data_IF_673478469568
#
_entry.id   IF_673478469568
#
_cell.length_a   1.000
_cell.length_b   1.000
_cell.length_c   1.000
_cell.angle_alpha   90.00
_cell.angle_beta   90.00
_cell.angle_gamma   90.00
#
_symmetry.space_group_name_H-M   'P 1'
#
loop_
_entity.id
_entity.type
_entity.pdbx_description
1 polymer ?
#
# COMPACT_ATOMS: atom_id res chain seq x y z
N UNK A 1 -3.15 17.52 40.96
CA UNK A 1 -2.26 16.29 40.17
C UNK A 1 -2.51 15.49 40.84
N UNK A 2 -2.52 14.45 39.88
CA UNK A 2 -2.26 12.64 40.03
C UNK A 2 -0.78 12.27 40.02
N UNK A 3 -0.92 11.69 41.31
CA UNK A 3 0.55 11.77 41.20
C UNK A 3 1.12 10.87 40.37
N UNK A 4 0.35 9.99 39.53
CA UNK A 4 0.62 8.41 38.99
C UNK A 4 -0.54 8.51 37.60
N UNK A 5 -0.08 9.26 36.66
CA UNK A 5 -1.63 9.04 35.45
C UNK A 5 -1.11 7.73 34.86
N UNK A 6 -2.56 7.05 34.75
CA UNK A 6 -2.83 5.92 34.26
C UNK A 6 -3.33 5.92 32.57
N UNK A 7 -2.69 5.45 31.62
CA UNK A 7 -3.71 5.02 30.72
C UNK A 7 -4.11 3.76 30.45
N UNK A 8 -5.00 3.26 30.10
CA UNK A 8 -5.79 2.29 29.23
C UNK A 8 -5.71 2.41 28.09
N UNK A 9 -5.15 1.25 27.30
CA UNK A 9 -5.63 0.99 25.46
C UNK A 9 -5.93 -0.19 25.54
N UNK A 10 -7.67 -0.37 25.37
CA UNK A 10 -8.66 -1.19 25.05
C UNK A 10 -8.89 -1.30 23.34
N UNK A 11 -8.47 -2.43 22.94
CA UNK A 11 -8.56 -2.56 21.08
C UNK A 11 -8.37 -3.97 20.68
N UNK A 12 -9.57 -4.40 19.65
CA UNK A 12 -9.55 -5.56 19.18
C UNK A 12 -8.46 -5.08 17.79
N UNK A 13 -7.85 -6.45 17.18
CA UNK A 13 -7.35 -6.10 15.47
C UNK A 13 -8.36 -5.78 14.68
N UNK A 14 -7.69 -5.39 13.80
CA UNK A 14 -8.74 -4.73 12.85
C UNK A 14 -7.89 -5.41 11.20
N UNK A 15 -8.29 -4.21 10.36
CA UNK A 15 -8.00 -4.51 8.88
C UNK A 15 -6.85 -3.74 8.62
N UNK A 16 -6.37 -3.25 9.53
CA UNK A 16 -5.23 -1.89 9.56
C UNK A 16 -4.05 -2.69 10.16
N UNK A 17 -3.28 -3.09 9.20
CA UNK A 17 -1.19 -3.76 9.60
C UNK A 17 -0.90 -2.04 9.73
N UNK A 18 0.46 -1.77 9.88
CA UNK A 18 1.30 -0.97 10.10
C UNK A 18 0.64 0.18 11.23
N UNK A 19 -0.62 0.17 11.97
CA UNK A 19 -1.13 0.74 12.60
C UNK A 19 -0.35 0.85 14.35
N UNK A 20 -0.57 2.20 14.67
CA UNK A 20 -0.48 1.94 16.72
C UNK A 20 -0.43 1.33 17.29
N UNK A 21 -1.57 -0.20 16.98
CA UNK A 21 -1.82 -1.22 17.79
C UNK A 21 -0.30 -2.17 17.32
N UNK A 22 -0.38 -2.28 15.92
CA UNK A 22 0.96 -3.26 15.60
C UNK A 22 2.09 -2.81 16.28
N UNK A 23 2.45 -1.53 16.98
CA UNK A 23 3.38 -1.12 17.50
C UNK A 23 3.59 -1.48 19.15
N UNK A 24 2.24 -1.37 19.43
CA UNK A 24 2.04 -1.61 20.82
C UNK A 24 2.30 -3.16 21.05
N UNK A 25 1.55 -4.04 20.23
CA UNK A 25 1.71 -5.38 20.28
C UNK A 25 3.05 -5.84 19.97
N UNK A 26 4.24 -5.50 19.08
CA UNK A 26 5.08 -6.04 18.67
C UNK A 26 6.04 -5.77 20.07
N UNK A 27 5.68 -4.43 20.53
CA UNK A 27 6.48 -4.26 21.78
C UNK A 27 5.89 -4.38 23.17
N UNK A 28 4.38 -5.44 23.22
CA UNK A 28 4.44 -5.99 24.28
C UNK A 28 4.71 -7.56 23.97
N UNK A 29 4.90 -8.15 22.98
CA UNK A 29 5.69 -9.20 22.95
C UNK A 29 7.19 -9.10 23.12
N UNK A 30 7.99 -8.33 22.52
CA UNK A 30 9.24 -8.11 23.19
C UNK A 30 9.34 -8.17 24.56
N UNK A 31 8.36 -7.53 25.37
CA UNK A 31 8.02 -7.35 26.94
C UNK A 31 7.70 -8.90 27.55
N UNK A 32 7.48 -9.46 26.98
CA UNK A 32 6.61 -10.66 27.16
C UNK A 32 7.13 -11.99 26.76
N UNK A 33 7.87 -12.15 25.83
CA UNK A 33 8.59 -13.16 25.69
C UNK A 33 10.49 -13.16 25.36
N UNK A 34 10.29 -11.93 25.00
CA UNK A 34 12.15 -11.48 24.96
C UNK A 34 13.01 -11.09 26.38
N UNK A 35 12.34 -10.85 27.59
CA UNK A 35 12.74 -9.91 28.19
C UNK A 35 12.98 -8.28 28.16
N UNK A 36 12.36 -7.77 26.95
CA UNK A 36 12.81 -6.30 27.29
C UNK A 36 12.22 -5.19 28.59
N UNK A 37 12.33 -4.30 28.98
CA UNK A 37 12.46 -3.84 30.12
C UNK A 37 11.00 -3.15 30.15
N UNK A 38 9.56 -3.35 30.68
CA UNK A 38 8.37 -3.06 30.61
C UNK A 38 8.38 -1.46 30.38
N UNK A 39 9.65 -0.78 31.47
CA UNK A 39 8.84 0.78 31.46
C UNK A 39 7.70 1.71 31.75
N UNK A 40 6.88 0.61 32.55
CA UNK A 40 5.49 1.25 33.07
C UNK A 40 4.58 0.54 31.95
N UNK A 41 4.83 -0.03 30.60
CA UNK A 41 3.63 -0.62 29.89
C UNK A 41 3.85 -2.13 30.41
N UNK A 42 2.26 -2.23 30.42
CA UNK A 42 1.94 -3.60 31.09
C UNK A 42 1.10 -4.44 29.67
N UNK A 43 1.27 -5.07 28.97
CA UNK A 43 0.61 -5.91 27.99
C UNK A 43 -0.10 -6.91 28.35
N UNK A 44 -1.38 -6.83 27.88
CA UNK A 44 -2.35 -8.10 28.03
C UNK A 44 -3.20 -8.52 26.70
N UNK A 45 -2.57 -9.59 26.13
CA UNK A 45 -2.64 -9.81 24.58
C UNK A 45 -3.66 -10.94 25.04
N UNK A 46 -4.73 -11.10 24.20
CA UNK A 46 -5.80 -11.98 23.92
C UNK A 46 -6.30 -12.26 22.64
N UNK A 47 -5.26 -13.77 22.32
CA UNK A 47 -5.84 -13.42 20.75
C UNK A 47 -5.16 -14.96 20.41
N UNK A 48 -5.74 -15.95 18.93
CA UNK A 48 -5.00 -16.85 18.41
C UNK A 48 -3.65 -16.74 17.97
N UNK A 49 -2.93 -17.55 17.92
CA UNK A 49 -1.65 -17.41 17.15
C UNK A 49 -1.41 -17.70 15.52
N UNK A 50 -2.12 -18.91 15.46
CA UNK A 50 -2.30 -18.94 14.19
C UNK A 50 -3.89 -19.15 13.79
N UNK A 51 -4.39 -19.10 12.65
CA UNK A 51 -5.47 -18.86 11.50
C UNK A 51 -6.06 -20.44 12.02
N UNK A 52 -5.24 -21.29 11.44
CA UNK A 52 -5.79 -22.70 11.72
C UNK A 52 -6.04 -23.25 13.30
N UNK A 53 -6.05 -22.78 14.15
CA UNK A 53 -6.27 -22.76 15.60
C UNK A 53 -8.07 -22.33 15.67
N UNK A 54 -8.54 -21.40 14.74
CA UNK A 54 -9.55 -20.93 15.03
C UNK A 54 -10.85 -22.34 14.81
N UNK A 55 -10.79 -23.28 14.52
CA UNK A 55 -11.35 -24.70 13.72
C UNK A 55 -11.29 -25.59 15.06
N UNK A 56 -10.80 -25.30 16.19
CA UNK A 56 -10.67 -26.23 17.43
C UNK A 56 -11.57 -25.38 18.76
N UNK A 57 -12.31 -25.38 18.94
CA UNK A 57 -13.44 -24.20 19.75
C UNK A 57 -12.23 -24.47 21.41
N UNK A 58 -11.24 -25.28 21.71
CA UNK A 58 -10.44 -25.76 22.98
C UNK A 58 -9.42 -24.08 22.63
N UNK A 59 -9.21 -23.81 21.32
CA UNK A 59 -8.03 -23.20 21.76
C UNK A 59 -8.51 -21.32 21.68
N UNK A 60 -10.26 -21.17 22.06
CA UNK A 60 -10.85 -19.99 21.85
C UNK A 60 -10.71 -19.45 23.09
N UNK A 61 -10.34 -20.17 24.20
CA UNK A 61 -10.11 -19.69 25.36
C UNK A 61 -8.78 -18.55 25.71
N UNK A 62 -7.87 -18.76 24.67
CA UNK A 62 -6.75 -18.34 24.29
C UNK A 62 -7.24 -16.52 23.95
N UNK A 63 -8.19 -16.41 23.28
CA UNK A 63 -8.79 -15.19 22.65
C UNK A 63 -9.95 -14.60 23.57
N UNK A 64 -10.24 -15.30 24.34
CA UNK A 64 -12.06 -14.84 24.74
C UNK A 64 -11.25 -15.63 25.97
N UNK A 65 -10.33 -15.36 27.22
CA UNK A 65 -10.60 -16.11 28.80
C UNK A 65 -11.63 -16.24 29.43
N UNK A 66 -12.55 -14.99 29.15
CA UNK A 66 -14.34 -15.08 29.75
C UNK A 66 -15.18 -16.24 29.43
N UNK A 67 -14.75 -17.14 28.23
CA UNK A 67 -15.81 -18.51 28.07
C UNK A 67 -15.63 -19.53 29.28
N UNK A 68 -14.64 -19.56 30.28
CA UNK A 68 -14.53 -20.30 30.91
C UNK A 68 -15.13 -20.25 32.04
N UNK A 69 -16.20 -18.86 32.41
CA UNK A 69 -17.30 -18.64 33.57
C UNK A 69 -18.34 -17.75 32.97
N UNK A 70 -18.41 -18.09 31.74
CA UNK A 70 -19.61 -18.22 30.37
C UNK A 70 -20.13 -18.90 29.27
N UNK A 71 -20.75 -19.81 29.86
CA UNK A 71 -21.15 -20.79 29.30
C UNK A 71 -22.12 -20.04 28.11
N UNK A 72 -22.78 -19.47 27.98
CA UNK A 72 -23.83 -18.53 26.81
C UNK A 72 -22.59 -18.01 26.47
N UNK A 73 -21.73 -17.27 26.55
CA UNK A 73 -20.85 -16.45 25.88
C UNK A 73 -20.27 -17.33 24.91
N UNK A 74 -20.40 -18.75 25.28
CA UNK A 74 -19.06 -19.99 24.53
C UNK A 74 -20.62 -20.43 23.33
N UNK A 75 -21.72 -20.41 23.34
CA UNK A 75 -22.61 -21.20 22.60
C UNK A 75 -22.78 -19.86 21.40
N UNK A 76 -22.68 -18.24 21.90
CA UNK A 76 -22.70 -17.63 21.18
C UNK A 76 -21.55 -17.20 20.06
N UNK A 77 -20.40 -17.49 20.81
CA UNK A 77 -19.28 -17.70 19.89
C UNK A 77 -19.10 -18.86 19.13
N UNK A 78 -19.85 -19.81 19.33
CA UNK A 78 -19.91 -21.05 18.40
C UNK A 78 -21.66 -21.22 17.15
N UNK A 79 -21.92 -20.31 17.72
CA UNK A 79 -22.78 -19.81 16.51
C UNK A 79 -22.12 -18.48 15.28
N UNK A 80 -21.43 -17.59 15.83
CA UNK A 80 -20.71 -16.97 15.61
C UNK A 80 -19.64 -17.36 14.01
N UNK A 81 -19.11 -18.55 15.03
CA UNK A 81 -18.23 -19.62 13.98
C UNK A 81 -18.69 -20.43 12.86
N UNK A 82 -19.81 -20.76 13.25
CA UNK A 82 -20.37 -21.50 12.14
C UNK A 82 -21.11 -20.53 11.12
N UNK A 83 -21.46 -19.19 11.46
CA UNK A 83 -21.99 -18.68 9.97
C UNK A 83 -20.47 -17.62 9.72
N UNK A 84 -19.37 -17.55 10.14
CA UNK A 84 -18.11 -17.08 9.81
C UNK A 84 -17.84 -18.41 8.31
N UNK A 85 -17.89 -19.67 8.91
CA UNK A 85 -17.47 -20.93 8.32
C UNK A 85 -18.41 -20.40 7.11
N UNK A 86 -19.69 -20.91 7.57
CA UNK A 86 -20.67 -20.68 5.90
C UNK A 86 -20.43 -19.62 5.35
N UNK A 87 -20.33 -18.05 5.54
CA UNK A 87 -20.14 -17.17 5.21
C UNK A 87 -19.12 -16.14 5.72
N UNK A 88 -17.31 -16.24 5.40
CA UNK A 88 -16.18 -16.00 5.27
C UNK A 88 -16.38 -14.16 5.24
N UNK A 89 -16.42 -14.36 3.78
CA UNK A 89 -16.58 -12.71 3.53
C UNK A 89 -17.74 -11.60 3.79
N UNK A 90 -18.52 -12.26 4.64
CA UNK A 90 -19.68 -11.38 5.45
C UNK A 90 -19.46 -11.45 7.05
N UNK A 91 -18.67 -12.03 7.59
CA UNK A 91 -18.54 -12.66 8.84
C UNK A 91 -17.30 -12.09 9.43
N UNK A 92 -16.15 -11.61 8.42
CA UNK A 92 -14.76 -11.61 8.30
C UNK A 92 -14.50 -10.75 10.55
N UNK A 93 -15.46 -10.16 10.72
CA UNK A 93 -15.10 -9.64 12.00
C UNK A 93 -15.24 -10.44 13.24
N UNK A 94 -15.48 -11.71 12.91
CA UNK A 94 -15.55 -12.81 14.05
C UNK A 94 -14.04 -13.25 14.15
N UNK A 95 -12.63 -13.03 13.16
CA UNK A 95 -12.04 -13.27 13.07
C UNK A 95 -10.46 -12.35 13.83
N UNK A 96 -11.02 -11.40 13.99
CA UNK A 96 -10.42 -9.95 13.95
C UNK A 96 -10.82 -9.73 15.27
N UNK A 97 -12.40 -9.65 16.12
CA UNK A 97 -12.54 -9.16 16.93
C UNK A 97 -13.03 -10.36 18.14
N UNK A 98 -13.21 -11.15 17.61
CA UNK A 98 -13.52 -12.68 18.47
C UNK A 98 -12.50 -13.32 18.96
N UNK A 99 -11.58 -13.34 17.94
CA UNK A 99 -10.73 -14.45 17.99
C UNK A 99 -8.88 -13.69 17.81
N UNK A 100 -8.85 -12.37 17.74
CA UNK A 100 -7.76 -11.54 17.82
C UNK A 100 -6.73 -12.02 16.68
N UNK A 101 -7.28 -12.50 15.90
CA UNK A 101 -6.55 -12.44 14.91
C UNK A 101 -6.54 -11.32 13.74
N UNK A 102 -5.39 -11.08 12.96
CA UNK A 102 -5.08 -10.12 11.85
C UNK A 102 -6.66 -10.40 10.67
N UNK A 103 -7.18 -9.82 10.17
CA UNK A 103 -8.13 -10.08 9.21
C UNK A 103 -6.98 -9.98 7.93
N UNK A 104 -6.94 -11.30 7.86
CA UNK A 104 -6.17 -11.98 6.30
C UNK A 104 -7.29 -12.21 5.16
N UNK A 105 -8.04 -11.27 4.59
CA UNK A 105 -8.69 -11.54 3.48
C UNK A 105 -7.86 -11.94 2.46
N UNK A 106 -7.23 -13.16 2.15
CA UNK A 106 -6.59 -13.51 1.29
C UNK A 106 -6.80 -13.17 0.04
N UNK A 107 -8.53 -13.47 -0.14
CA UNK A 107 -9.25 -13.37 -1.19
C UNK A 107 -9.61 -11.86 -1.80
N UNK A 108 -8.95 -11.23 -1.28
CA UNK A 108 -9.54 -9.60 -1.35
C UNK A 108 -7.59 -8.30 -1.02
N UNK A 109 -6.85 -8.61 -0.45
CA UNK A 109 -6.13 -8.21 -0.44
C UNK A 109 -5.01 -8.26 -1.73
N UNK A 110 -4.44 -7.30 -2.13
CA UNK A 110 -3.10 -7.22 -3.29
C UNK A 110 -2.08 -8.42 -3.28
N UNK A 111 -2.04 -9.15 -1.65
CA UNK A 111 -1.13 -10.17 -1.55
C UNK A 111 -0.82 -9.75 0.18
N UNK A 112 0.03 -10.86 0.78
CA UNK A 112 -0.29 -11.14 2.05
C UNK A 112 0.68 -10.09 2.63
N UNK A 113 0.57 -9.33 3.75
CA UNK A 113 1.59 -8.13 4.46
C UNK A 113 3.05 -8.50 4.59
N UNK A 114 3.19 -9.69 4.82
CA UNK A 114 4.89 -10.30 4.72
C UNK A 114 5.65 -10.42 3.55
N UNK A 115 4.51 -10.23 2.04
CA UNK A 115 5.33 -10.14 0.83
C UNK A 115 5.32 -8.70 0.91
N UNK A 116 4.79 -7.86 1.00
CA UNK A 116 4.87 -6.38 0.77
C UNK A 116 5.76 -5.82 2.04
N UNK A 117 5.95 -6.41 3.52
CA UNK A 117 7.52 -6.22 4.11
C UNK A 117 8.69 -6.90 3.16
N UNK A 118 8.89 -7.61 2.30
CA UNK A 118 10.04 -8.25 1.91
C UNK A 118 9.92 -7.42 0.45
N UNK A 119 9.83 -6.44 -0.27
CA UNK A 119 9.51 -5.52 -0.85
C UNK A 119 10.89 -4.71 -0.29
N UNK A 120 11.37 -4.56 1.21
CA UNK A 120 12.36 -3.92 2.04
C UNK A 120 13.50 -3.98 1.56
N UNK A 121 13.98 -4.40 0.04
CA UNK A 121 15.17 -4.88 -0.47
C UNK A 121 16.04 -3.42 -0.84
N UNK A 122 17.16 -3.55 -0.53
CA UNK A 122 18.41 -2.59 -0.95
C UNK A 122 17.80 -2.30 -2.58
N UNK A 123 18.08 -1.09 -3.11
CA UNK A 123 18.49 -0.84 -4.34
C UNK A 123 19.36 -0.27 -5.00
N UNK A 124 19.86 -0.79 -6.22
CA UNK A 124 20.65 -0.42 -7.02
C UNK A 124 21.19 1.00 -7.20
N UNK A 125 21.97 1.52 -7.49
CA UNK A 125 22.08 3.03 -8.15
C UNK A 125 21.43 2.77 -9.62
N UNK A 126 20.50 3.29 -9.80
CA UNK A 126 19.49 3.78 -10.74
C UNK A 126 19.48 4.77 -11.62
N UNK A 127 20.49 5.80 -11.19
CA UNK A 127 20.93 7.03 -12.18
C UNK A 127 21.68 6.50 -13.70
N UNK A 128 21.10 7.33 -14.25
CA UNK A 128 20.71 6.49 -16.11
C UNK A 128 19.69 5.87 -16.32
N UNK A 129 19.27 5.34 -15.85
CA UNK A 129 18.33 3.50 -16.07
C UNK A 129 17.31 4.48 -17.13
N UNK A 130 16.64 3.82 -18.59
CA UNK A 130 15.48 3.92 -18.45
C UNK A 130 14.68 3.28 -17.47
N UNK A 131 13.48 4.33 -17.41
CA UNK A 131 12.25 4.11 -16.53
C UNK A 131 10.92 4.70 -17.28
N UNK A 132 9.76 3.94 -16.55
CA UNK A 132 8.03 4.32 -16.81
C UNK A 132 7.71 5.31 -15.58
N UNK A 133 6.91 6.27 -15.89
CA UNK A 133 6.26 6.89 -14.92
C UNK A 133 4.92 6.52 -14.97
N UNK A 134 4.58 6.49 -13.38
CA UNK A 134 3.23 6.51 -13.52
C UNK A 134 2.50 7.68 -12.56
N UNK A 135 1.27 8.04 -12.84
CA UNK A 135 0.72 9.29 -11.86
C UNK A 135 -0.44 8.87 -11.38
N UNK A 136 -0.79 8.55 -10.07
CA UNK A 136 -2.04 9.03 -9.72
C UNK A 136 -2.61 9.88 -9.16
N UNK A 137 -3.39 10.90 -9.39
CA UNK A 137 -3.62 12.13 -8.99
C UNK A 137 -5.03 12.78 -8.66
N UNK A 138 -5.81 13.41 -7.87
CA UNK A 138 -6.71 13.85 -7.39
C UNK A 138 -6.89 15.02 -7.03
N UNK A 139 -7.98 15.73 -7.80
CA UNK A 139 -8.26 16.55 -7.99
C UNK A 139 -8.53 17.78 -6.37
N UNK A 140 -9.00 17.01 -5.57
CA UNK A 140 -9.29 18.09 -4.65
C UNK A 140 -8.77 17.37 -3.15
N UNK A 141 -8.14 17.76 -2.97
CA UNK A 141 -7.44 17.90 -1.04
C UNK A 141 -7.18 16.40 -0.72
N UNK A 142 -6.43 15.50 -1.48
CA UNK A 142 -6.42 14.27 -0.53
C UNK A 142 -5.25 14.31 -1.02
N UNK A 143 -4.29 13.39 -1.57
CA UNK A 143 -3.17 12.40 -2.10
C UNK A 143 -3.20 12.64 -3.30
N UNK A 144 -1.54 13.19 -4.00
CA UNK A 144 -1.24 12.73 -5.31
C UNK A 144 0.33 12.07 -5.31
N UNK A 145 0.61 10.95 -5.90
CA UNK A 145 1.89 10.26 -6.15
C UNK A 145 2.11 9.88 -7.59
N UNK A 146 3.39 9.75 -7.95
CA UNK A 146 4.59 9.70 -9.27
C UNK A 146 5.15 8.60 -8.39
N UNK A 147 5.57 7.21 -9.47
CA UNK A 147 5.93 6.49 -9.15
C UNK A 147 7.01 6.06 -10.63
N UNK A 148 8.09 6.00 -10.35
CA UNK A 148 8.81 6.06 -11.64
C UNK A 148 9.23 4.06 -11.26
N UNK A 149 9.23 3.54 -12.31
CA UNK A 149 9.42 2.13 -12.27
C UNK A 149 10.31 1.86 -13.30
N UNK A 150 11.33 0.72 -12.79
CA UNK A 150 12.75 -0.01 -13.63
C UNK A 150 12.37 -1.09 -13.41
N UNK A 151 13.31 -1.42 -14.62
CA UNK A 151 13.30 -3.12 -14.71
C UNK A 151 14.78 -3.48 -15.08
N UNK A 152 15.14 -4.97 -14.31
CA UNK A 152 16.42 -5.11 -14.83
C UNK A 152 16.06 -7.16 -14.91
N UNK A 153 15.93 -7.22 -15.91
CA UNK A 153 15.70 -8.67 -15.79
C UNK A 153 13.80 -9.34 -15.46
N UNK A 154 14.45 -10.05 -14.20
CA UNK A 154 13.83 -9.99 -13.07
C UNK A 154 12.83 -9.11 -12.03
N UNK A 155 13.65 -8.36 -11.88
CA UNK A 155 13.98 -7.94 -11.14
C UNK A 155 13.06 -6.40 -11.38
N UNK A 156 12.04 -5.66 -10.56
CA UNK A 156 11.63 -4.63 -10.36
C UNK A 156 12.34 -3.39 -9.39
N UNK A 157 12.36 -2.13 -9.94
CA UNK A 157 12.64 -1.26 -9.09
C UNK A 157 11.77 -0.40 -9.04
N UNK A 158 11.08 0.40 -7.51
CA UNK A 158 10.24 1.44 -8.22
C UNK A 158 11.18 2.95 -7.00
N UNK A 159 11.04 3.93 -7.31
CA UNK A 159 11.42 5.20 -6.96
C UNK A 159 9.96 5.89 -6.62
N UNK A 160 9.37 5.86 -5.36
CA UNK A 160 7.09 6.35 -5.22
C UNK A 160 8.11 7.83 -4.79
N UNK A 161 6.86 8.56 -4.86
CA UNK A 161 7.28 9.90 -4.26
C UNK A 161 5.60 10.23 -3.99
N UNK A 162 4.66 10.80 -2.81
CA UNK A 162 3.71 11.25 -2.43
C UNK A 162 3.76 12.29 -2.34
N UNK A 163 2.74 13.35 -2.53
CA UNK A 163 2.15 14.56 -1.76
C UNK A 163 0.92 14.46 -1.19
N UNK A 164 0.52 15.22 -0.04
CA UNK A 164 -0.30 15.30 1.07
C UNK A 164 -1.04 16.82 1.07
N UNK A 165 -1.81 17.14 0.86
CA UNK A 165 -2.57 18.39 1.12
C UNK A 165 -2.88 19.31 2.79
N UNK A 166 -2.35 19.52 2.90
CA UNK A 166 -2.60 19.96 4.54
C UNK A 166 -3.51 20.67 4.82
N UNK A 167 -4.43 21.24 4.10
CA UNK A 167 -6.13 22.06 4.09
C UNK A 167 -7.15 20.97 3.95
N UNK A 168 -6.89 20.00 3.45
CA UNK A 168 -7.87 18.28 2.87
C UNK A 168 -8.33 18.57 4.20
N UNK A 169 -10.23 18.90 3.97
CA UNK A 169 -10.64 18.44 5.10
C UNK A 169 -10.70 17.01 5.34
N UNK A 170 -10.69 15.70 4.70
CA UNK A 170 -10.16 15.05 4.81
C UNK A 170 -8.75 14.24 5.95
N UNK A 171 -7.73 15.09 5.84
CA UNK A 171 -6.74 14.64 6.44
C UNK A 171 -6.70 14.23 7.70
N UNK A 172 -7.64 14.68 8.44
CA UNK A 172 -8.06 14.34 9.34
C UNK A 172 -8.68 12.35 9.82
N UNK A 173 -9.23 11.92 8.99
CA UNK A 173 -9.37 10.97 8.88
C UNK A 173 -8.43 9.95 8.67
N UNK A 174 -7.30 10.27 7.42
CA UNK A 174 -6.57 9.32 7.06
C UNK A 174 -5.66 8.86 8.08
N UNK A 175 -5.51 7.77 8.44
CA UNK A 175 -4.90 6.75 9.35
C UNK A 175 -3.81 6.52 8.85
N UNK A 176 -2.86 7.19 8.53
CA UNK A 176 -1.64 7.49 8.40
C UNK A 176 -0.53 7.88 8.77
N UNK A 177 0.71 7.55 9.27
CA UNK A 177 1.60 8.40 10.41
C UNK A 177 2.70 9.41 9.20
N UNK A 178 1.65 10.34 8.27
CA UNK A 178 2.58 11.07 7.31
C UNK A 178 3.21 12.71 7.63
N UNK A 179 3.11 12.75 9.27
CA UNK A 179 3.98 13.60 9.66
C UNK A 179 5.37 13.00 9.59
N UNK A 180 5.54 12.03 10.23
CA UNK A 180 7.14 10.74 10.11
C UNK A 180 7.34 10.92 8.65
N UNK A 181 6.38 10.16 7.94
CA UNK A 181 7.37 10.49 6.44
C UNK A 181 7.13 11.74 5.99
N UNK A 182 6.59 12.77 6.20
CA UNK A 182 7.05 13.93 5.45
C UNK A 182 8.61 14.58 6.30
N UNK A 183 8.32 14.15 7.54
CA UNK A 183 9.97 14.38 8.09
C UNK A 183 11.25 13.51 7.83
N UNK A 184 10.64 12.61 7.33
CA UNK A 184 12.01 11.43 6.74
C UNK A 184 12.22 11.72 5.20
N UNK A 185 10.79 12.15 4.47
CA UNK A 185 11.46 13.05 3.35
C UNK A 185 10.81 11.96 2.40
N UNK A 186 9.88 10.75 3.08
CA UNK A 186 9.15 9.70 1.81
C UNK A 186 7.93 10.20 1.19
N UNK A 187 7.13 11.58 1.97
CA UNK A 187 6.34 12.17 0.95
C UNK A 187 6.73 14.03 1.14
N UNK A 188 5.78 14.65 0.61
CA UNK A 188 6.21 15.98 0.59
C UNK A 188 4.54 16.76 1.53
N UNK A 189 4.39 17.29 2.54
CA UNK A 189 3.05 18.33 3.00
C UNK A 189 3.09 19.31 2.07
N UNK A 190 1.62 19.42 1.22
CA UNK A 190 1.61 20.94 0.88
C UNK A 190 0.50 21.51 1.69
N UNK A 191 1.50 23.09 2.06
CA UNK A 191 -0.07 23.86 2.89
C UNK A 191 -0.53 24.83 1.89
N UNK A 192 -1.72 24.05 0.81
CA UNK A 192 -2.41 24.55 -0.12
C UNK A 192 -3.79 23.58 0.48
N UNK A 193 -4.91 23.92 -0.21
CA UNK A 193 -6.43 23.63 -0.47
C UNK A 193 -6.49 22.55 -1.36
N UNK A 194 -5.04 22.53 -2.56
CA UNK A 194 -4.90 21.38 -3.45
C UNK A 194 -3.79 20.96 -4.03
N UNK A 195 -3.22 20.39 -4.38
CA UNK A 195 -1.83 19.91 -5.18
C UNK A 195 -1.72 20.09 -6.17
N UNK A 196 -0.66 21.38 -6.73
CA UNK A 196 -0.40 21.56 -7.74
C UNK A 196 0.02 20.66 -9.41
N UNK A 197 -0.53 20.46 -10.52
CA UNK A 197 0.02 19.83 -11.13
C UNK A 197 1.53 20.19 -11.62
N UNK A 198 1.76 21.59 -11.10
CA UNK A 198 3.01 22.12 -11.52
C UNK A 198 4.21 21.29 -10.69
N UNK A 199 3.94 21.38 -9.26
CA UNK A 199 4.67 20.46 -8.09
C UNK A 199 4.80 19.38 -8.59
N UNK A 200 4.22 18.34 -9.17
CA UNK A 200 4.23 17.19 -10.12
C UNK A 200 5.19 16.75 -11.21
N UNK A 201 5.02 18.10 -12.27
CA UNK A 201 5.75 18.58 -13.34
C UNK A 201 7.59 18.55 -13.14
N UNK A 202 7.30 19.48 -12.10
CA UNK A 202 8.66 20.10 -11.80
C UNK A 202 9.08 18.77 -11.13
N UNK A 203 8.61 17.78 -10.28
CA UNK A 203 9.41 16.33 -9.77
C UNK A 203 9.78 15.80 -10.86
N UNK A 204 8.92 15.47 -11.77
CA UNK A 204 9.11 14.48 -13.12
C UNK A 204 10.42 15.03 -13.97
N UNK A 205 10.41 16.32 -13.99
CA UNK A 205 11.36 16.96 -14.66
C UNK A 205 12.72 16.96 -14.24
N UNK A 206 12.80 17.05 -12.64
CA UNK A 206 13.87 16.88 -11.72
C UNK A 206 14.85 15.22 -12.03
N UNK A 207 13.67 14.33 -12.00
CA UNK A 207 12.92 12.93 -12.26
C UNK A 207 14.29 12.55 -13.97
N UNK A 208 13.82 13.51 -14.70
CA UNK A 208 14.71 13.30 -16.03
C UNK A 208 15.87 13.41 -15.95
N UNK A 209 16.72 14.27 -15.62
CA UNK A 209 17.65 14.88 -14.80
C UNK A 209 18.66 13.62 -14.57
N UNK A 210 18.29 12.66 -13.81
CA UNK A 210 19.03 11.54 -13.09
C UNK A 210 18.69 10.41 -13.93
N UNK A 211 16.99 10.25 -14.49
CA UNK A 211 16.85 9.12 -15.48
C UNK A 211 16.15 9.01 -16.47
N UNK A 212 16.07 8.39 -17.39
CA UNK A 212 15.78 7.96 -18.97
C UNK A 212 14.17 7.88 -19.09
N UNK A 213 13.40 8.63 -19.06
CA UNK A 213 11.95 8.42 -18.83
C UNK A 213 11.56 8.04 -20.24
N UNK A 214 11.16 7.13 -20.33
CA UNK A 214 10.47 6.70 -21.52
C UNK A 214 9.12 6.84 -22.03
N UNK A 215 8.11 7.20 -20.85
CA UNK A 215 6.97 7.12 -21.11
C UNK A 215 5.77 7.33 -19.66
N UNK A 216 5.13 8.00 -19.73
CA UNK A 216 4.03 8.27 -19.04
C UNK A 216 2.99 7.42 -18.78
N UNK A 217 2.09 7.27 -17.81
CA UNK A 217 0.76 6.79 -17.48
C UNK A 217 -0.02 7.01 -16.56
N UNK A 218 -1.10 7.53 -16.57
CA UNK A 218 -1.87 7.71 -15.41
C UNK A 218 -3.77 7.67 -16.32
N UNK A 219 -4.00 8.14 -15.17
CA UNK A 219 -5.62 7.19 -15.29
C UNK A 219 -6.10 8.17 -16.28
N UNK A 220 -7.18 7.64 -17.32
CA UNK A 220 -8.04 8.30 -18.20
C UNK A 220 -8.46 9.70 -17.92
N UNK A 221 -9.23 9.04 -17.21
CA UNK A 221 -10.72 10.28 -16.38
C UNK A 221 -9.41 11.43 -15.63
N UNK A 222 -8.49 11.75 -15.31
CA UNK A 222 -7.65 12.21 -14.66
C UNK A 222 -6.73 13.34 -15.56
N UNK A 223 -6.50 13.14 -16.36
CA UNK A 223 -5.64 13.82 -17.29
C UNK A 223 -5.97 14.78 -17.81
N UNK A 224 -6.97 15.34 -18.16
CA UNK A 224 -7.76 16.55 -18.26
C UNK A 224 -7.01 17.31 -16.62
N UNK A 225 -7.31 17.12 -16.11
CA UNK A 225 -6.48 17.79 -14.67
C UNK A 225 -5.24 18.71 -14.37
N UNK A 226 -3.86 17.19 -15.45
CA UNK A 226 -2.57 17.68 -15.23
C UNK A 226 -1.92 18.12 -16.83
N UNK A 227 -3.25 17.81 -18.29
CA UNK A 227 -2.38 17.84 -18.74
C UNK A 227 -1.74 19.11 -19.42
N UNK A 228 -2.07 20.53 -18.92
CA UNK A 228 -1.32 21.71 -19.19
C UNK A 228 -0.04 21.21 -18.81
N UNK A 229 -0.04 21.33 -17.55
CA UNK A 229 1.71 21.00 -16.98
C UNK A 229 2.58 19.65 -17.82
N UNK A 230 1.47 18.50 -17.75
CA UNK A 230 2.46 17.63 -18.45
C UNK A 230 2.80 17.48 -19.80
N UNK A 231 1.93 18.58 -20.58
CA UNK A 231 2.32 19.24 -21.90
C UNK A 231 3.91 20.27 -22.01
N UNK A 232 3.85 21.10 -20.90
CA UNK A 232 4.91 22.33 -20.66
C UNK A 232 6.34 20.63 -20.27
N UNK A 233 6.37 19.90 -19.84
CA UNK A 233 7.51 19.19 -19.66
C UNK A 233 7.33 17.78 -20.71
N UNK A 234 6.73 17.80 -21.98
CA UNK A 234 6.95 17.09 -23.02
C UNK A 234 6.19 15.79 -23.15
N UNK A 235 5.25 15.67 -22.13
CA UNK A 235 4.13 14.58 -22.27
C UNK A 235 2.90 14.94 -22.85
N UNK A 236 2.60 14.53 -23.97
CA UNK A 236 1.27 14.69 -24.48
C UNK A 236 0.30 13.47 -25.02
N UNK A 237 -0.83 13.64 -24.52
CA UNK A 237 -1.74 12.07 -24.74
C UNK A 237 -1.80 12.25 -26.42
N UNK A 238 -1.96 12.90 -26.93
CA UNK A 238 -1.47 12.92 -28.58
C UNK A 238 -0.73 12.03 -29.01
N UNK A 239 0.76 11.99 -27.96
CA UNK A 239 1.80 11.29 -28.41
C UNK A 239 1.76 9.59 -27.60
N UNK A 240 0.84 8.32 -28.46
CA UNK A 240 0.64 7.34 -27.72
C UNK A 240 2.17 6.34 -27.60
N UNK A 241 3.38 6.98 -27.71
CA UNK A 241 4.27 6.50 -27.44
C UNK A 241 4.90 6.64 -26.09
N UNK A 242 4.30 8.14 -25.68
CA UNK A 242 5.09 9.02 -24.46
C UNK A 242 3.78 8.95 -23.09
N UNK A 243 2.76 9.19 -23.76
CA UNK A 243 1.39 8.91 -22.86
C UNK A 243 0.54 7.89 -23.12
N UNK A 244 0.45 7.32 -22.02
CA UNK A 244 -0.45 6.00 -22.04
C UNK A 244 -1.72 6.69 -20.79
N UNK A 245 -3.10 6.67 -21.96
CA UNK A 245 -4.32 6.90 -20.82
C UNK A 245 -4.89 5.59 -19.96
N UNK A 246 -4.39 5.24 -18.78
CA UNK A 246 -5.06 3.90 -18.18
C UNK A 246 -6.18 3.59 -18.10
N UNK A 247 -7.04 2.43 -18.43
CA UNK A 247 -7.88 1.90 -18.43
C UNK A 247 -8.50 0.90 -17.49
N UNK A 248 -9.67 0.59 -16.55
CA UNK A 248 -9.59 -0.73 -15.95
C UNK A 248 -9.07 -1.51 -16.51
N UNK A 249 -9.31 -1.54 -18.28
CA UNK A 249 -9.15 -3.29 -18.99
C UNK A 249 -7.39 -3.50 -18.96
N UNK A 250 -6.45 -2.19 -18.87
CA UNK A 250 -5.45 -2.28 -18.77
C UNK A 250 -4.42 -2.28 -17.46
N UNK A 251 -5.17 -1.93 -16.15
CA UNK A 251 -5.16 -2.76 -14.79
C UNK A 251 -5.34 -4.10 -14.72
N UNK A 252 -6.31 -5.00 -15.52
CA UNK A 252 -6.54 -6.45 -15.66
C UNK A 252 -5.52 -7.28 -15.96
N UNK A 253 -4.87 -6.49 -17.01
CA UNK A 253 -3.66 -6.90 -17.86
C UNK A 253 -2.30 -6.84 -17.06
N UNK A 254 -2.31 -6.30 -16.54
CA UNK A 254 -1.30 -5.89 -15.70
C UNK A 254 -1.39 -6.66 -13.95
N UNK A 255 -2.36 -6.72 -13.68
CA UNK A 255 -2.96 -7.00 -11.83
C UNK A 255 -1.92 -8.85 -12.17
N UNK A 256 -2.35 -9.65 -12.86
CA UNK A 256 -1.26 -10.92 -13.22
C UNK A 256 0.31 -10.75 -12.65
N UNK A 257 0.89 -10.05 -13.65
CA UNK A 257 2.35 -9.32 -13.49
C UNK A 257 2.38 -8.97 -12.09
N UNK A 258 1.57 -8.21 -11.92
CA UNK A 258 1.76 -7.64 -10.15
C UNK A 258 1.55 -8.86 -8.88
N UNK A 259 0.79 -9.73 -9.00
CA UNK A 259 0.46 -10.62 -8.44
C UNK A 259 1.80 -11.98 -9.06
N UNK A 260 2.65 -12.03 -9.78
CA UNK A 260 3.97 -12.89 -10.08
C UNK A 260 4.74 -12.18 -9.62
N UNK A 261 5.28 -10.79 -9.55
CA UNK A 261 6.08 -9.93 -8.37
C UNK A 261 6.03 -9.98 -7.12
N UNK A 262 5.07 -10.01 -6.15
CA UNK A 262 5.05 -10.47 -4.79
C UNK A 262 5.06 -11.73 -4.84
N UNK A 263 4.54 -13.09 -5.44
CA UNK A 263 4.66 -14.01 -4.86
C UNK A 263 6.33 -14.61 -4.92
N UNK A 264 7.07 -14.18 -6.47
CA UNK A 264 8.43 -14.13 -6.54
C UNK A 264 9.13 -13.35 -6.11
N UNK A 265 8.48 -12.42 -4.90
CA UNK A 265 9.52 -11.48 -4.38
C UNK A 265 10.79 -10.31 -5.77
N UNK A 266 9.76 -10.03 -6.84
CA UNK A 266 10.77 -9.60 -7.20
C UNK A 266 11.06 -7.89 -7.17
N UNK A 267 9.67 -7.43 -6.38
CA UNK A 267 9.77 -6.20 -5.88
C UNK A 267 11.34 -6.05 -5.03
N UNK A 268 11.88 -4.52 -5.65
CA UNK A 268 12.88 -4.12 -4.92
C UNK A 268 12.81 -2.69 -4.53
N UNK A 269 12.04 -1.98 -3.26
CA UNK A 269 11.66 -1.06 -3.19
C UNK A 269 12.21 0.33 -2.40
N UNK A 270 13.50 -0.74 -1.77
CA UNK A 270 14.06 -0.28 -0.29
C UNK A 270 13.08 0.34 0.73
N UNK A 271 13.60 1.25 1.47
CA UNK A 271 12.67 1.93 2.63
C UNK A 271 11.92 3.07 1.91
N UNK A 272 10.20 2.30 1.59
CA UNK A 272 9.23 3.19 1.13
C UNK A 272 8.21 2.86 2.35
N UNK A 273 7.47 3.58 2.83
CA UNK A 273 6.94 2.93 3.98
C UNK A 273 5.41 3.48 3.16
N UNK A 274 5.12 4.57 2.80
CA UNK A 274 4.12 5.35 2.05
C UNK A 274 3.22 4.18 1.19
N UNK A 275 4.85 3.53 -0.18
CA UNK A 275 4.19 2.96 -1.07
C UNK A 275 3.52 1.60 -0.05
N UNK A 276 4.63 0.43 0.60
CA UNK A 276 3.82 -0.24 1.30
C UNK A 276 2.47 -0.29 1.81
N UNK A 277 2.22 1.25 2.39
CA UNK A 277 0.87 2.06 2.73
C UNK A 277 0.43 1.36 1.94
N UNK A 278 0.41 1.99 0.84
CA UNK A 278 -0.65 1.93 -0.19
C UNK A 278 -1.38 0.64 -0.81
N UNK A 279 -0.41 -0.07 -0.61
CA UNK A 279 -0.86 -1.42 -1.17
C UNK A 279 -1.68 -2.29 -0.29
N UNK A 280 -1.24 -1.99 0.90
CA UNK A 280 -1.98 -2.73 2.34
C UNK A 280 -3.23 -2.16 2.29
N UNK A 281 -3.58 -0.91 1.97
CA UNK A 281 -5.10 -0.53 1.84
C UNK A 281 -5.79 -0.27 0.68
N UNK A 282 -5.34 -1.82 -0.74
CA UNK A 282 -6.04 -1.67 -1.40
C UNK A 282 -6.28 -3.35 -1.62
N UNK A 283 -7.74 -3.36 -2.31
CA UNK A 283 -8.24 -4.83 -2.55
C UNK A 283 -8.39 -5.10 -3.81
N UNK A 284 -8.44 -6.41 -4.36
CA UNK A 284 -8.78 -7.10 -5.40
C UNK A 284 -10.03 -6.79 -5.89
N UNK A 285 -10.55 -6.41 -6.53
CA UNK A 285 -11.98 -6.79 -6.85
C UNK A 285 -12.39 -7.20 -8.34
N UNK A 286 -12.97 -8.62 -8.35
CA UNK A 286 -13.52 -9.15 -9.96
C UNK A 286 -14.05 -7.66 -10.44
N UNK A 287 -13.71 -7.53 -11.76
CA UNK A 287 -14.44 -7.09 -12.99
C UNK A 287 -15.65 -7.42 -13.10
N UNK A 288 -16.99 -7.12 -12.83
CA UNK A 288 -18.25 -7.10 -13.11
C UNK A 288 -18.36 -8.02 -14.33
N UNK A 289 -19.05 -8.85 -14.11
CA UNK A 289 -19.47 -10.17 -15.20
C UNK A 289 -20.13 -9.28 -16.09
N UNK A 290 -19.37 -9.74 -17.38
CA UNK A 290 -19.81 -9.10 -19.39
C UNK A 290 -21.08 -10.42 -19.56
N UNK A 291 -22.64 -10.12 -19.62
CA UNK A 291 -23.28 -11.64 -19.29
C UNK A 291 -23.28 -13.03 -18.68
N UNK A 292 -22.84 -12.39 -17.85
CA UNK A 292 -23.32 -13.31 -16.42
C UNK A 292 -21.78 -14.33 -16.19
N UNK A 293 -21.20 -14.35 -17.23
CA UNK A 293 -19.64 -15.31 -17.17
C UNK A 293 -18.63 -14.29 -16.24
N UNK A 294 -18.15 -15.30 -15.64
CA UNK A 294 -16.91 -14.98 -14.36
C UNK A 294 -15.95 -14.94 -15.26
N UNK A 295 -15.15 -13.37 -16.03
CA UNK A 295 -13.74 -13.27 -16.60
C UNK A 295 -12.73 -13.78 -15.82
N UNK A 296 -12.67 -13.86 -14.34
CA UNK A 296 -11.41 -14.09 -13.66
C UNK A 296 -11.02 -12.76 -13.69
N UNK A 297 -10.78 -11.70 -14.00
CA UNK A 297 -9.96 -10.56 -14.11
C UNK A 297 -10.55 -9.51 -13.15
N UNK A 298 -9.34 -8.86 -12.54
CA UNK A 298 -9.68 -8.08 -11.02
C UNK A 298 -9.19 -6.54 -11.77
N UNK A 299 -9.62 -6.02 -10.89
CA UNK A 299 -9.40 -4.38 -10.87
C UNK A 299 -8.52 -4.25 -9.35
N UNK A 300 -8.58 -3.18 -8.91
CA UNK A 300 -7.84 -2.50 -7.95
C UNK A 300 -9.17 -1.72 -6.85
N UNK A 301 -9.24 -1.29 -6.19
CA UNK A 301 -10.17 -0.68 -5.32
C UNK A 301 -9.71 -0.61 -4.19
N UNK A 302 -9.94 0.65 -3.51
CA UNK A 302 -9.76 1.30 -1.51
C UNK A 302 -10.03 -0.09 -0.96
N UNK A 303 -9.99 -0.24 0.54
CA UNK A 303 -10.10 -1.04 1.17
C UNK A 303 -11.53 -0.14 1.90
N UNK A 304 -10.81 0.96 2.45
CA UNK A 304 -11.87 1.88 3.17
C UNK A 304 -11.67 3.21 2.61
N UNK A 305 -12.90 3.73 1.87
CA UNK A 305 -12.91 4.72 1.19
C UNK A 305 -12.56 6.79 1.52
N UNK A 306 -12.79 6.33 2.66
CA UNK A 306 -12.72 7.51 3.52
C UNK A 306 -11.35 7.97 4.28
N UNK A 307 -11.04 6.66 4.93
CA UNK A 307 -9.36 6.97 5.78
C UNK A 307 -8.57 6.38 5.18
N UNK A 308 -8.34 5.60 4.10
CA UNK A 308 -7.80 5.28 3.83
C UNK A 308 -7.15 5.40 1.81
N UNK A 309 -5.49 5.53 1.79
CA UNK A 309 -5.21 6.17 0.27
C UNK A 309 -4.33 4.95 -0.01
N UNK A 310 -4.37 4.70 -1.46
CA UNK A 310 -4.17 3.75 -2.48
C UNK A 310 -3.24 4.63 -3.54
N UNK A 311 -3.04 6.02 -3.19
CA UNK A 311 -2.38 6.31 -4.45
C UNK A 311 -0.99 6.23 -5.02
N UNK A 312 -0.49 6.23 -3.98
CA UNK A 312 1.05 5.62 -4.17
C UNK A 312 1.30 4.11 -4.72
N UNK A 313 0.34 3.58 -4.39
CA UNK A 313 0.08 1.93 -5.22
C UNK A 313 -0.42 1.89 -7.03
N UNK A 314 -1.76 2.97 -6.76
CA UNK A 314 -2.11 2.99 -8.20
C UNK A 314 -1.04 3.80 -8.93
N UNK A 315 -0.32 4.73 -8.59
CA UNK A 315 1.26 5.27 -9.54
C UNK A 315 2.24 4.11 -9.81
N UNK A 316 2.34 3.02 -8.98
CA UNK A 316 2.91 2.20 -8.95
C UNK A 316 1.87 1.14 -10.38
N UNK A 317 1.06 0.95 -10.09
CA UNK A 317 0.50 0.48 -11.07
C UNK A 317 0.11 0.87 -12.55
N UNK A 318 -0.18 2.16 -12.65
CA UNK A 318 -0.17 3.11 -13.67
C UNK A 318 0.98 2.76 -14.88
N UNK A 319 2.74 2.89 -13.61
CA UNK A 319 3.70 2.62 -14.09
C UNK A 319 3.91 1.14 -15.18
N UNK A 320 3.45 0.30 -14.50
CA UNK A 320 3.61 -1.31 -15.19
C UNK A 320 2.84 -1.38 -15.98
N UNK A 321 1.40 -0.91 -16.18
CA UNK A 321 1.15 -0.62 -17.67
C UNK A 321 1.57 -0.47 -18.65
N UNK A 322 2.91 0.49 -18.49
CA UNK A 322 3.99 0.48 -19.67
C UNK A 322 5.04 -0.06 -19.16
N UNK A 323 5.35 -0.99 -18.43
CA UNK A 323 6.39 -1.29 -18.77
C UNK A 323 6.75 -2.56 -19.65
N UNK A 324 6.31 -3.09 -20.72
CA UNK A 324 7.19 -3.63 -21.93
C UNK A 324 7.70 -2.57 -22.45
N UNK A 325 7.89 -1.33 -22.28
CA UNK A 325 8.37 -0.55 -22.99
C UNK A 325 9.83 -0.44 -23.07
N UNK A 326 10.25 -1.18 -21.57
CA UNK A 326 11.38 -1.11 -20.68
C UNK A 326 12.23 -2.26 -21.59
N UNK A 327 11.68 -3.66 -22.00
CA UNK A 327 12.20 -4.24 -22.93
C UNK A 327 12.87 -5.22 -21.63
N UNK A 328 14.18 -5.60 -22.04
CA UNK A 328 14.86 -6.65 -20.98
C UNK A 328 15.11 -5.19 -19.50
N UNK A 329 15.07 -3.62 -19.39
CA UNK A 329 15.82 -3.02 -18.39
C UNK A 329 17.04 -2.80 -18.50
N UNK A 330 17.85 -3.26 -19.55
CA UNK A 330 19.54 -3.01 -19.37
C UNK A 330 19.84 -1.80 -19.06
N UNK A 331 20.42 -0.99 -18.21
CA UNK A 331 21.32 -0.12 -18.27
C UNK A 331 21.65 1.03 -19.64
N UNK A 332 21.00 1.72 -20.14
CA UNK A 332 22.26 2.01 -20.77
C UNK A 332 23.14 2.64 -20.29
N UNK A 333 24.46 2.70 -21.35
CA UNK A 333 25.88 2.88 -20.54
C UNK A 333 25.69 4.40 -20.34
N UNK A 334 26.69 4.59 -19.17
CA UNK A 334 26.79 5.89 -19.00
C UNK A 334 27.29 6.95 -20.22
N UNK A 335 26.84 7.88 -20.08
CA UNK A 335 27.60 8.59 -21.07
C UNK A 335 29.25 8.98 -20.68
N UNK A 336 30.30 8.64 -21.79
CA UNK A 336 31.18 8.61 -21.18
C UNK A 336 31.90 10.56 -20.48
N UNK A 337 32.47 10.11 -19.07
CA UNK A 337 32.22 11.60 -18.51
C UNK A 337 33.34 12.05 -19.20
N UNK A 338 32.83 13.11 -20.04
CA UNK A 338 33.79 14.17 -20.89
C UNK A 338 35.11 14.70 -19.79
N UNK A 339 36.53 14.34 -20.06
CA UNK A 339 37.29 14.92 -19.36
C UNK A 339 37.14 15.97 -19.11
N UNK A 340 37.10 17.00 -17.77
CA UNK A 340 37.29 18.54 -17.61
C UNK A 340 38.44 18.40 -17.83
N UNK A 341 39.18 18.55 -19.14
CA UNK A 341 40.15 19.29 -19.08
C UNK A 341 40.50 20.68 -18.39
N UNK A 342 41.27 20.76 -17.30
CA UNK A 342 41.51 21.87 -16.69
C UNK A 342 42.31 22.56 -17.91
#
# INVERSE_FOLDING_TARGET
>A
KVAQPRVGIFTSNGEVNDGPLDDYLARGRRILFENEPDNGFLPFICCLEAREQVHDPENWYMANPSLFYLPDLFQETADEYRDWVEHPEQNGDFLTKRMGLRAGFQEISVTDYEKILKTNKPQPDLRGWTCTVGLDYAELSDWAAVNLHFRRGADRFDINHAWVCLQSKTLPRIKAPWQTWAKEGHLTAVDDVSISPDLIAAYIQDAARCYNIKALAMDHYRWTLVSESMRAIGFDAADKNRVKLVRPSDIMQVEPVIQECFDRELFCWGDQPHLRWGVNNTKRVRSSRKQGVDTGNFIYAKIEAKSRKTDPFMALVASMTIEPLLGTGAPLAAPPMGAIRL
#
